data_IF_886112901930
#
_entry.id   IF_886112901930
#
_cell.length_a   1.000
_cell.length_b   1.000
_cell.length_c   1.000
_cell.angle_alpha   90.00
_cell.angle_beta   90.00
_cell.angle_gamma   90.00
#
_symmetry.space_group_name_H-M   'P 1'
#
loop_
_entity.id
_entity.type
_entity.pdbx_description
1 polymer ?
#
# COMPACT_ATOMS: atom_id res chain seq x y z
N UNK A 1 25.00 11.87 13.85
CA UNK A 1 23.38 12.79 13.39
C UNK A 1 22.85 11.68 13.07
N UNK A 2 22.38 10.67 14.71
CA UNK A 2 21.26 9.39 14.24
C UNK A 2 20.13 10.46 13.87
N UNK A 3 19.95 9.49 12.46
CA UNK A 3 18.71 9.70 11.47
C UNK A 3 17.57 8.97 12.77
N UNK A 4 16.52 9.60 12.98
CA UNK A 4 15.22 9.01 14.09
C UNK A 4 14.59 8.50 13.21
N UNK A 5 14.80 7.08 12.48
CA UNK A 5 13.55 6.27 12.54
C UNK A 5 12.62 6.55 13.42
N UNK A 6 11.22 7.27 12.81
CA UNK A 6 10.60 7.01 13.75
C UNK A 6 9.87 5.75 13.52
N UNK A 7 9.70 4.97 14.27
CA UNK A 7 8.82 3.88 13.87
C UNK A 7 7.28 4.16 13.90
N UNK A 8 6.27 3.61 12.95
CA UNK A 8 4.67 3.93 13.11
C UNK A 8 4.44 3.44 14.04
N UNK A 9 3.80 4.38 14.75
CA UNK A 9 3.18 4.41 15.94
C UNK A 9 1.27 4.70 15.64
N UNK A 10 0.72 3.44 16.02
CA UNK A 10 -0.93 3.45 16.14
C UNK A 10 -1.69 4.19 17.28
N UNK A 11 -1.37 4.89 18.18
CA UNK A 11 -1.72 5.43 19.21
C UNK A 11 -1.86 6.74 18.78
N UNK A 12 -3.21 7.18 18.83
CA UNK A 12 -3.25 8.52 19.27
C UNK A 12 -3.45 9.49 17.44
N UNK A 13 -3.49 8.47 16.91
CA UNK A 13 -3.20 9.18 15.10
C UNK A 13 -4.50 9.04 14.35
N UNK A 14 -4.29 10.24 13.57
CA UNK A 14 -5.02 10.39 12.57
C UNK A 14 -4.74 9.51 11.23
N UNK A 15 -5.21 8.94 10.55
CA UNK A 15 -5.23 7.86 9.57
C UNK A 15 -6.47 7.97 8.05
N UNK A 16 -5.93 7.99 6.96
CA UNK A 16 -6.55 7.87 6.14
C UNK A 16 -6.63 6.74 5.59
N UNK A 17 -8.40 5.85 5.51
CA UNK A 17 -8.52 4.58 6.06
C UNK A 17 -8.36 4.11 4.87
N UNK A 18 -8.20 2.56 4.79
CA UNK A 18 -8.31 1.86 3.35
C UNK A 18 -9.55 2.45 2.53
N UNK A 19 -9.53 2.47 1.46
CA UNK A 19 -10.88 2.51 0.33
C UNK A 19 -10.00 2.19 -1.57
N UNK A 20 -10.72 1.02 -1.71
CA UNK A 20 -10.91 0.84 -3.12
C UNK A 20 -11.05 1.78 -3.77
N UNK A 21 -10.16 2.40 -5.00
CA UNK A 21 -10.04 3.21 -6.23
C UNK A 21 -10.25 4.68 -5.73
N UNK A 22 -10.05 4.76 -4.37
CA UNK A 22 -9.76 5.86 -3.89
C UNK A 22 -8.61 6.39 -3.44
N UNK A 23 -8.12 5.19 -2.18
CA UNK A 23 -6.88 5.14 -1.55
C UNK A 23 -5.34 5.08 -3.23
N UNK A 24 -5.52 5.11 -4.01
CA UNK A 24 -4.26 5.73 -5.02
C UNK A 24 -3.08 6.73 -4.11
N UNK A 25 -1.85 6.53 -5.00
CA UNK A 25 -1.09 7.40 -4.63
C UNK A 25 -1.31 9.04 -4.72
N UNK A 26 -2.14 9.71 -5.52
CA UNK A 26 -2.54 11.40 -5.21
C UNK A 26 -3.69 11.43 -3.58
N UNK A 27 -4.42 10.72 -3.54
CA UNK A 27 -5.03 10.71 -2.59
C UNK A 27 -4.72 10.49 -1.20
N UNK A 28 -3.39 9.30 -1.27
CA UNK A 28 -2.65 9.46 0.14
C UNK A 28 -1.83 10.59 0.56
N UNK A 29 -1.04 11.00 -0.61
CA UNK A 29 -0.28 11.87 -0.78
C UNK A 29 -1.15 13.11 -0.38
N UNK A 30 -2.69 13.71 -0.76
CA UNK A 30 -3.18 14.79 -0.01
C UNK A 30 -3.92 15.16 1.27
N UNK A 31 -3.80 13.49 1.70
CA UNK A 31 -3.78 13.06 3.06
C UNK A 31 -3.12 13.52 4.17
N UNK A 32 -2.11 13.30 3.69
CA UNK A 32 -0.69 13.36 4.13
C UNK A 32 -0.07 15.06 4.40
N UNK A 33 -0.78 15.98 3.21
CA UNK A 33 -0.65 17.36 3.24
C UNK A 33 -1.56 18.01 3.96
N UNK A 34 -2.82 17.66 4.67
CA UNK A 34 -3.75 17.88 5.55
C UNK A 34 -3.56 17.21 6.71
N UNK A 35 -2.37 16.53 7.12
CA UNK A 35 -1.89 16.53 8.40
C UNK A 35 -2.02 14.55 9.02
N UNK A 36 -2.82 13.73 8.03
CA UNK A 36 -2.44 12.60 8.34
C UNK A 36 -1.27 11.85 8.74
N UNK A 37 -1.44 11.22 9.92
CA UNK A 37 -0.12 10.69 10.41
C UNK A 37 0.31 9.21 9.67
N UNK A 38 -0.88 8.42 9.48
CA UNK A 38 -1.21 7.39 8.17
C UNK A 38 -2.01 7.15 7.36
N UNK A 39 -1.48 6.69 6.61
CA UNK A 39 -2.58 6.38 5.15
C UNK A 39 -2.45 5.27 4.67
N UNK A 40 -3.52 4.62 4.72
CA UNK A 40 -3.80 2.82 4.47
C UNK A 40 -3.50 3.37 2.70
N UNK A 41 -3.32 2.29 1.68
CA UNK A 41 -3.68 2.20 0.65
C UNK A 41 -4.89 1.78 -0.16
N UNK A 42 -4.93 0.91 -1.11
CA UNK A 42 -6.50 0.07 -1.41
C UNK A 42 -6.34 -0.86 -0.94
N UNK A 43 -7.05 -1.42 -1.35
CA UNK A 43 -7.27 -3.18 -0.94
C UNK A 43 -6.66 -4.15 -1.92
N UNK A 44 -5.89 -4.53 -1.97
CA UNK A 44 -5.13 -5.64 -2.54
C UNK A 44 -4.99 -6.97 -2.52
N UNK A 45 -5.33 -7.64 -3.69
CA UNK A 45 -5.60 -8.77 -3.26
C UNK A 45 -4.23 -10.33 -3.57
N UNK A 46 -3.73 -10.64 -2.58
CA UNK A 46 -2.40 -11.39 -2.73
C UNK A 46 -1.94 -11.53 -4.08
N UNK A 47 -2.67 -12.43 -4.31
CA UNK A 47 -2.62 -13.38 -5.49
C UNK A 47 -2.10 -12.59 -7.07
N UNK A 48 -2.90 -11.13 -6.64
CA UNK A 48 -2.36 -10.62 -7.95
C UNK A 48 -1.08 -9.45 -7.71
N UNK A 49 -0.97 -9.85 -6.56
CA UNK A 49 0.30 -8.43 -5.90
C UNK A 49 1.80 -9.55 -6.20
N UNK A 50 1.50 -11.40 -6.24
CA UNK A 50 2.52 -11.97 -6.51
C UNK A 50 3.24 -12.07 -7.79
N UNK A 51 2.09 -12.01 -8.44
CA UNK A 51 2.25 -11.56 -10.16
C UNK A 51 3.43 -10.53 -10.30
N UNK A 52 3.14 -9.34 -9.53
CA UNK A 52 4.12 -8.21 -9.93
C UNK A 52 5.49 -7.86 -9.91
N UNK A 53 5.69 -7.15 -10.66
CA UNK A 53 7.44 -6.59 -10.42
C UNK A 53 7.20 -5.47 -9.85
N UNK A 54 8.47 -5.37 -9.26
CA UNK A 54 8.85 -4.11 -8.67
C UNK A 54 9.82 -3.63 -9.68
N UNK A 55 9.30 -1.82 -10.15
CA UNK A 55 9.89 -1.76 -10.72
C UNK A 55 10.31 -0.06 -10.29
N UNK A 56 11.74 0.78 -10.44
CA UNK A 56 12.02 1.85 -10.37
C UNK A 56 11.24 2.58 -11.56
N UNK A 57 10.70 3.82 -11.25
CA UNK A 57 10.38 4.79 -12.22
C UNK A 57 11.43 6.36 -12.20
N UNK A 58 12.23 6.31 -12.72
CA UNK A 58 13.17 7.42 -12.67
C UNK A 58 12.33 9.04 -13.50
N UNK A 59 11.62 8.45 -14.21
CA UNK A 59 10.71 9.82 -14.41
C UNK A 59 9.92 10.34 -13.61
N UNK A 60 9.12 9.45 -12.61
CA UNK A 60 7.99 9.72 -11.85
C UNK A 60 8.74 9.75 -10.29
N UNK A 61 9.89 9.97 -9.61
CA UNK A 61 10.57 8.85 -8.88
C UNK A 61 9.71 8.34 -7.69
N UNK A 62 9.07 7.26 -8.42
CA UNK A 62 8.37 6.74 -8.15
C UNK A 62 8.57 4.93 -7.80
N UNK A 63 8.39 4.28 -6.44
CA UNK A 63 8.33 2.74 -7.11
C UNK A 63 7.35 2.35 -7.36
N UNK A 64 7.02 1.46 -8.72
CA UNK A 64 5.63 0.97 -9.11
C UNK A 64 5.70 -0.80 -9.28
N UNK A 65 4.64 -1.11 -8.50
CA UNK A 65 4.18 -2.90 -8.50
C UNK A 65 3.80 -2.87 -9.60
N UNK A 66 4.20 -3.44 -10.45
CA UNK A 66 3.50 -3.66 -12.44
C UNK A 66 3.11 -4.98 -12.72
N UNK A 67 1.80 -5.02 -13.23
CA UNK A 67 1.65 -6.98 -13.38
C UNK A 67 1.89 -7.16 -14.56
N UNK A 68 1.67 -8.68 -15.22
CA UNK A 68 2.40 -8.54 -16.08
C UNK A 68 1.28 -8.06 -17.63
N UNK A 69 0.67 -7.24 -17.14
CA UNK A 69 -0.62 -6.69 -18.14
C UNK A 69 -0.09 -5.57 -18.06
N UNK A 70 1.04 -4.85 -17.92
CA UNK A 70 1.83 -3.45 -17.96
C UNK A 70 0.70 -2.99 -16.85
N UNK A 71 -0.19 -2.76 -16.00
CA UNK A 71 -0.81 -2.24 -15.21
C UNK A 71 -0.14 -2.29 -13.98
N UNK A 72 -0.30 -0.69 -13.62
CA UNK A 72 0.26 -0.56 -12.00
C UNK A 72 -0.63 -0.82 -11.17
N UNK A 73 -0.40 -1.74 -9.98
CA UNK A 73 -1.24 -2.12 -9.11
C UNK A 73 -1.03 -1.68 -8.04
N UNK A 74 0.10 -1.10 -7.62
CA UNK A 74 0.73 0.02 -6.39
C UNK A 74 1.88 0.66 -7.07
N UNK A 75 1.22 1.71 -6.59
CA UNK A 75 2.56 3.20 -6.77
C UNK A 75 2.66 3.48 -5.54
N UNK A 76 3.83 3.45 -5.22
CA UNK A 76 4.30 4.51 -3.99
C UNK A 76 5.79 5.67 -4.16
N UNK A 77 5.82 6.32 -3.23
CA UNK A 77 7.01 7.27 -3.28
C UNK A 77 7.81 7.38 -2.19
N UNK A 78 8.95 8.39 -2.10
CA UNK A 78 9.83 8.48 -0.82
C UNK A 78 8.96 9.35 -0.05
N UNK A 79 7.90 10.47 -0.20
CA UNK A 79 7.21 11.40 0.69
C UNK A 79 6.48 10.20 1.70
N UNK A 80 5.98 8.97 1.26
CA UNK A 80 5.37 8.44 2.10
C UNK A 80 5.71 7.40 2.25
N UNK A 81 6.56 7.10 2.67
CA UNK A 81 7.46 5.60 2.93
C UNK A 81 7.34 5.24 3.94
N UNK A 82 7.61 6.00 5.11
CA UNK A 82 7.59 6.07 6.98
C UNK A 82 6.23 6.22 7.09
N UNK A 83 5.06 6.26 6.38
CA UNK A 83 3.33 6.51 7.20
C UNK A 83 2.42 5.88 6.00
N UNK A 84 2.77 4.92 4.67
CA UNK A 84 2.21 4.13 4.13
C UNK A 84 1.95 2.70 4.44
N UNK A 85 0.28 2.29 4.75
CA UNK A 85 0.64 1.27 5.39
C UNK A 85 0.03 -0.09 4.18
N UNK A 86 0.41 -0.89 3.53
CA UNK A 86 -0.44 -1.50 2.42
C UNK A 86 -0.98 -2.82 2.91
N UNK A 87 -1.95 -2.36 2.80
CA UNK A 87 -3.16 -3.52 2.45
C UNK A 87 -3.25 -4.88 2.43
N UNK A 88 -3.28 -5.95 2.17
CA UNK A 88 -3.87 -7.11 1.57
C UNK A 88 -4.95 -8.00 2.33
N UNK A 89 -5.55 -8.04 0.80
CA UNK A 89 -6.20 -9.25 0.96
C UNK A 89 -6.25 -10.41 0.77
N UNK A 90 -6.10 -11.55 2.03
CA UNK A 90 -6.12 -13.37 0.63
C UNK A 90 -6.99 -13.69 0.12
N UNK A 91 -6.88 -13.97 -1.18
CA UNK A 91 -7.90 -15.06 -1.56
C UNK A 91 -7.73 -16.41 -1.26
N UNK A 92 -8.77 -16.64 0.05
CA UNK A 92 -8.56 -17.93 -0.15
C UNK A 92 -9.47 -18.99 -1.18
N UNK A 93 -8.93 -19.78 -1.85
CA UNK A 93 -8.92 -20.76 -2.54
C UNK A 93 -9.79 -21.50 -1.99
N UNK A 94 -10.35 -21.67 -2.10
CA UNK A 94 -11.78 -22.66 -1.22
C UNK A 94 -10.86 -24.06 -1.66
N UNK A 95 -10.52 -25.07 -0.80
CA UNK A 95 -10.30 -26.14 -0.73
C UNK A 95 -11.51 -27.21 -0.57
N UNK A 96 -12.27 -27.41 -1.15
CA UNK A 96 -13.41 -27.86 -0.80
C UNK A 96 -13.11 -28.73 0.44
N UNK A 97 -12.19 -29.73 1.28
CA UNK A 97 -12.16 -30.86 1.63
C UNK A 97 -11.70 -29.91 3.22
N UNK A 98 -11.86 -28.97 3.33
CA UNK A 98 -11.32 -28.15 5.14
C UNK A 98 -12.58 -27.99 5.82
N UNK A 99 -12.73 -29.51 6.30
CA UNK A 99 -14.01 -29.44 7.00
C UNK A 99 -13.54 -29.31 8.28
N UNK A 100 -14.43 -28.42 8.95
CA UNK A 100 -14.47 -28.20 10.26
C UNK A 100 -14.14 -29.02 11.26
N UNK A 101 -13.11 -29.46 11.75
CA UNK A 101 -13.41 -30.78 12.91
C UNK A 101 -14.16 -29.93 14.27
#
# INVERSE_FOLDING_TARGET
NKINSSRLSFSDITALAPMVRVGTLPMRLLALDYGADVVYCEELIDIKMVQCQRVVNEVLETVDFVAPDDRVMFRTCKREKDRVVFQMVRQETFEPYRRKM
#
